data_IF_169938673657
#
_entry.id   IF_169938673657
#
_cell.length_a   1.000
_cell.length_b   1.000
_cell.length_c   1.000
_cell.angle_alpha   90.00
_cell.angle_beta   90.00
_cell.angle_gamma   90.00
#
_symmetry.space_group_name_H-M   'P 1'
#
loop_
_entity.id
_entity.type
_entity.pdbx_description
1 polymer ?
#
# COMPACT_ATOMS: atom_id res chain seq x y z
N UNK A 1 20.42 0.52 -12.28
CA UNK A 1 19.72 1.99 -11.94
C UNK A 1 18.77 1.50 -10.69
N UNK A 2 18.43 2.12 -10.00
CA UNK A 2 17.52 1.70 -8.74
C UNK A 2 16.56 2.94 -8.24
N UNK A 3 15.60 1.78 -7.55
CA UNK A 3 14.16 2.91 -7.13
C UNK A 3 14.38 3.03 -5.41
N UNK A 4 14.01 4.07 -5.03
CA UNK A 4 13.67 4.31 -3.37
C UNK A 4 12.69 5.06 -3.41
N UNK A 5 11.98 3.84 -2.49
CA UNK A 5 10.42 4.73 -2.06
C UNK A 5 10.95 5.81 -0.52
N UNK A 6 9.94 6.32 -1.51
CA UNK A 6 9.39 7.47 -0.38
C UNK A 6 7.99 7.28 0.76
N UNK A 7 8.43 6.68 2.30
CA UNK A 7 9.49 6.85 2.93
C UNK A 7 9.58 5.24 3.84
N UNK A 8 10.61 5.01 4.26
CA UNK A 8 10.43 3.84 4.75
C UNK A 8 9.85 3.71 6.14
N UNK A 9 9.69 4.96 6.78
CA UNK A 9 9.05 5.18 8.40
C UNK A 9 7.94 6.59 7.78
N UNK A 10 7.06 6.76 8.80
CA UNK A 10 6.70 8.14 8.63
C UNK A 10 7.43 8.79 9.55
N UNK A 11 7.30 9.91 8.98
CA UNK A 11 8.19 11.32 9.37
C UNK A 11 7.25 12.35 9.17
N UNK A 12 7.96 13.48 10.13
CA UNK A 12 7.37 14.72 9.66
C UNK A 12 6.86 15.23 8.74
N UNK A 13 5.96 15.67 8.38
CA UNK A 13 5.39 16.34 7.05
C UNK A 13 5.64 17.74 7.12
N UNK A 14 6.63 18.66 6.25
CA UNK A 14 6.47 20.17 6.40
C UNK A 14 4.93 21.03 6.22
N UNK A 15 4.26 19.73 5.84
CA UNK A 15 2.93 20.77 5.10
C UNK A 15 1.59 20.56 5.73
N UNK A 16 2.07 18.98 6.53
CA UNK A 16 0.61 18.55 7.21
C UNK A 16 1.04 17.99 8.47
N UNK A 17 2.60 17.76 8.92
CA UNK A 17 2.49 17.71 10.26
C UNK A 17 2.89 16.21 10.10
N UNK A 18 1.99 15.69 11.30
CA UNK A 18 1.72 14.58 11.43
C UNK A 18 0.53 13.79 11.62
N UNK A 19 -0.37 14.77 10.54
CA UNK A 19 -1.85 14.22 10.12
C UNK A 19 -1.77 13.37 9.36
N UNK A 20 -0.56 13.63 8.02
CA UNK A 20 -0.18 12.38 7.10
C UNK A 20 1.32 12.19 7.60
N UNK A 21 0.88 10.63 7.25
CA UNK A 21 1.41 9.40 7.05
C UNK A 21 2.14 8.91 5.65
N UNK A 22 3.14 8.77 5.65
CA UNK A 22 3.15 8.28 3.70
C UNK A 22 4.54 6.97 3.94
N UNK A 23 5.01 6.89 5.41
CA UNK A 23 5.74 5.47 5.41
C UNK A 23 5.35 4.67 5.56
N UNK A 24 5.94 3.24 5.06
CA UNK A 24 5.88 1.93 5.03
C UNK A 24 5.89 1.65 6.23
N UNK A 25 6.20 2.13 7.56
CA UNK A 25 5.61 1.89 9.11
C UNK A 25 5.01 2.98 9.60
N UNK A 26 3.94 3.01 10.40
CA UNK A 26 3.35 3.98 11.10
C UNK A 26 4.09 3.71 12.60
N UNK A 27 3.90 5.01 12.88
CA UNK A 27 4.62 4.87 14.66
C UNK A 27 3.47 6.02 15.42
N UNK A 28 3.56 5.09 16.00
CA UNK A 28 2.51 6.22 17.40
C UNK A 28 3.84 6.58 18.25
N UNK A 29 3.31 8.01 18.10
CA UNK A 29 4.04 9.19 18.36
C UNK A 29 4.27 9.26 20.25
N UNK A 30 2.21 8.80 20.28
CA UNK A 30 1.99 9.07 22.12
C UNK A 30 2.61 7.99 22.65
N UNK A 31 3.22 6.57 21.98
CA UNK A 31 4.14 5.83 23.10
C UNK A 31 5.29 5.99 22.95
N UNK A 32 5.44 6.00 24.64
CA UNK A 32 7.00 6.38 24.33
C UNK A 32 8.27 5.37 24.03
N UNK A 33 8.12 4.84 23.58
CA UNK A 33 8.33 3.21 23.23
C UNK A 33 8.74 3.31 21.70
N UNK A 34 8.04 4.68 20.90
CA UNK A 34 8.02 4.84 19.11
C UNK A 34 7.76 3.22 18.31
N UNK A 35 6.96 2.82 19.04
CA UNK A 35 6.50 0.73 18.02
C UNK A 35 6.25 1.49 16.94
N UNK A 36 6.99 0.91 15.77
CA UNK A 36 7.24 0.78 14.65
C UNK A 36 5.58 -0.35 14.01
N UNK A 37 4.87 -0.05 13.52
CA UNK A 37 3.85 -0.96 12.91
C UNK A 37 3.99 -1.32 11.34
N UNK A 38 4.27 -2.03 10.95
CA UNK A 38 4.28 -2.22 9.50
C UNK A 38 3.17 -2.09 8.85
N UNK A 39 2.63 -1.43 7.86
CA UNK A 39 1.37 -1.06 6.82
C UNK A 39 1.09 -1.69 5.97
N UNK A 40 0.57 -2.09 5.80
CA UNK A 40 0.04 -3.07 4.32
C UNK A 40 1.12 -2.91 2.87
N UNK A 41 1.56 -1.42 2.67
CA UNK A 41 2.08 -1.19 1.49
C UNK A 41 3.73 -1.97 2.01
N UNK A 42 4.24 -2.24 3.38
CA UNK A 42 5.34 -2.38 3.31
C UNK A 42 5.46 -4.22 3.74
N UNK A 43 4.30 -5.08 3.96
CA UNK A 43 4.11 -6.19 3.31
C UNK A 43 4.38 -6.22 2.05
N UNK A 44 3.40 -5.46 1.02
CA UNK A 44 3.40 -5.35 -0.07
C UNK A 44 4.73 -5.02 -0.87
N UNK A 45 5.38 -4.34 -0.64
CA UNK A 45 6.59 -3.69 -0.86
C UNK A 45 7.82 -4.97 -0.65
N UNK A 46 7.36 -5.75 0.33
CA UNK A 46 8.53 -6.95 0.66
C UNK A 46 8.33 -7.80 -0.34
N UNK A 47 6.95 -7.98 -0.56
CA UNK A 47 6.84 -9.32 -1.67
C UNK A 47 7.16 -9.04 -2.44
N UNK A 48 7.37 -7.77 -3.11
CA UNK A 48 7.62 -7.38 -4.72
C UNK A 48 8.90 -7.89 -4.74
N UNK A 49 9.43 -7.08 -3.43
CA UNK A 49 11.26 -7.51 -3.67
C UNK A 49 11.39 -8.60 -3.74
N UNK A 50 10.90 -9.62 -3.05
CA UNK A 50 11.23 -10.80 -3.13
C UNK A 50 10.37 -11.77 -4.62
N UNK A 51 9.82 -11.17 -5.15
CA UNK A 51 9.21 -12.33 -6.38
C UNK A 51 8.12 -12.67 -5.94
N UNK A 52 7.50 -12.19 -4.55
CA UNK A 52 5.73 -12.71 -4.43
C UNK A 52 4.79 -12.39 -4.71
N UNK A 53 3.85 -13.27 -5.52
CA UNK A 53 2.06 -13.04 -5.65
C UNK A 53 1.93 -12.43 -4.34
N UNK A 54 0.78 -11.65 -4.71
CA UNK A 54 0.19 -11.20 -3.49
C UNK A 54 -0.31 -12.53 -2.88
N UNK A 55 -0.30 -12.28 -1.37
CA UNK A 55 -1.29 -13.26 -0.08
C UNK A 55 -2.34 -12.50 -0.49
N UNK A 56 -3.20 -13.83 -0.80
CA UNK A 56 -4.76 -13.73 -0.57
C UNK A 56 -5.65 -13.18 0.34
N UNK A 57 -4.45 -12.98 1.43
CA UNK A 57 -5.26 -12.07 2.76
C UNK A 57 -4.92 -10.98 2.73
N UNK A 58 -3.90 -10.41 2.05
CA UNK A 58 -3.59 -8.89 1.70
C UNK A 58 -4.40 -8.60 0.84
N UNK A 59 -4.87 -9.20 -0.16
CA UNK A 59 -6.00 -8.65 -0.97
C UNK A 59 -7.33 -8.38 -0.42
N UNK A 60 -7.34 -9.58 0.23
CA UNK A 60 -9.09 -9.13 1.46
C UNK A 60 -8.99 -8.18 2.66
N UNK A 61 -8.17 -7.83 2.88
CA UNK A 61 -7.69 -6.86 3.98
C UNK A 61 -7.90 -5.54 2.83
N UNK A 62 -7.33 -5.50 2.07
CA UNK A 62 -7.74 -4.38 1.06
C UNK A 62 -8.58 -3.93 0.79
N UNK A 63 -9.54 -5.14 -0.31
CA UNK A 63 -10.72 -5.43 -0.79
C UNK A 63 -11.93 -5.06 0.50
N UNK A 64 -11.76 -5.36 1.73
CA UNK A 64 -12.59 -4.87 3.10
C UNK A 64 -12.28 -3.53 3.35
N UNK A 65 -11.29 -3.12 3.24
CA UNK A 65 -10.90 -1.69 3.65
C UNK A 65 -11.05 -0.63 2.55
N UNK A 66 -10.82 -1.23 1.02
CA UNK A 66 -11.35 -0.45 -0.44
C UNK A 66 -12.18 -1.09 -1.22
N UNK A 67 -13.18 -1.46 -1.66
CA UNK A 67 -13.76 -2.60 -2.35
C UNK A 67 -13.92 -2.05 -3.52
N UNK A 68 -13.91 -0.30 -3.65
CA UNK A 68 -13.92 -0.34 -5.18
C UNK A 68 -12.43 -0.42 -5.95
N UNK A 69 -11.25 -0.45 -5.09
CA UNK A 69 -9.75 -0.85 -5.80
C UNK A 69 -9.43 -1.46 -6.55
N UNK A 70 -10.37 -3.04 -6.43
CA UNK A 70 -10.10 -4.35 -7.06
C UNK A 70 -10.96 -4.38 -8.25
N UNK A 71 -12.21 -3.37 -8.56
CA UNK A 71 -12.57 -3.22 -9.88
C UNK A 71 -11.97 -3.02 -10.70
N UNK A 72 -10.65 -1.91 -10.33
CA UNK A 72 -10.00 -1.42 -11.76
C UNK A 72 -8.53 -2.52 -11.69
N UNK A 73 -8.38 -3.27 -10.65
CA UNK A 73 -7.33 -4.14 -10.95
C UNK A 73 -7.88 -5.78 -11.69
N UNK A 74 -9.13 -6.19 -11.55
CA UNK A 74 -9.72 -6.87 -12.19
C UNK A 74 -10.00 -7.14 -13.67
N UNK A 75 -10.69 -5.53 -13.68
CA UNK A 75 -10.63 -5.08 -15.59
C UNK A 75 -9.16 -4.97 -16.19
N UNK A 76 -8.02 -4.11 -15.10
CA UNK A 76 -6.26 -3.86 -15.91
C UNK A 76 -6.12 -5.27 -16.24
N UNK A 77 -6.32 -6.09 -15.47
CA UNK A 77 -5.70 -7.69 -15.90
C UNK A 77 -6.76 -8.69 -16.39
N UNK A 78 -7.80 -8.32 -16.94
CA UNK A 78 -8.44 -9.09 -17.72
C UNK A 78 -8.69 -8.25 -19.65
N UNK A 79 -7.63 -9.17 -20.41
CA UNK A 79 -7.45 -8.54 -21.59
C UNK A 79 -8.97 -8.65 -22.26
N UNK A 80 -9.58 -9.56 -21.87
CA UNK A 80 -11.12 -9.95 -21.98
C UNK A 80 -12.28 -8.59 -21.78
N UNK A 81 -11.82 -8.11 -20.90
CA UNK A 81 -12.95 -6.90 -19.76
C UNK A 81 -13.15 -5.65 -20.71
N UNK A 82 -11.46 -4.95 -21.21
CA UNK A 82 -10.95 -4.00 -21.89
C UNK A 82 -12.23 -3.53 -22.62
N UNK A 83 -12.78 -4.15 -23.40
CA UNK A 83 -13.03 -4.42 -25.01
C UNK A 83 -14.33 -3.75 -24.89
N UNK A 84 -15.28 -4.10 -23.55
CA UNK A 84 -16.33 -3.45 -23.11
C UNK A 84 -16.53 -2.74 -22.52
N UNK A 85 -15.18 -1.57 -22.04
CA UNK A 85 -15.44 -0.20 -21.41
C UNK A 85 -15.03 1.18 -22.47
N UNK A 86 -15.18 0.30 -24.06
CA UNK A 86 -14.94 1.19 -24.79
C UNK A 86 -16.13 1.54 -26.20
N UNK A 87 -17.11 0.63 -25.40
CA UNK A 87 -18.61 1.31 -26.87
C UNK A 87 -19.51 1.65 -25.99
#
# INVERSE_FOLDING_TARGET
>A
MGYFVWSFLDVFELLEGYESSFGLHYIDINDPTLRRQPKLSAVWYSNFLNGRTMEPMITMEIQKKNPSMVLSTLVSNNPLLETISSS
#
